data_IF_477705344219
#
_entry.id   IF_477705344219
#
_cell.length_a   1.000
_cell.length_b   1.000
_cell.length_c   1.000
_cell.angle_alpha   90.00
_cell.angle_beta   90.00
_cell.angle_gamma   90.00
#
_symmetry.space_group_name_H-M   'P 1'
#
loop_
_entity.id
_entity.type
_entity.pdbx_description
1 polymer ?
#
# COMPACT_ATOMS: atom_id res chain seq x y z
N UNK A 1 -11.10 17.10 7.02
CA UNK A 1 -11.82 16.49 8.20
C UNK A 1 -11.68 15.45 9.16
N UNK A 2 -10.84 14.28 8.56
CA UNK A 2 -9.93 13.53 9.31
C UNK A 2 -9.32 13.71 10.56
N UNK A 3 -8.18 14.79 10.07
CA UNK A 3 -7.56 15.17 11.18
C UNK A 3 -8.30 16.29 12.47
N UNK A 4 -9.75 17.12 12.02
CA UNK A 4 -10.55 17.25 12.74
C UNK A 4 -11.71 16.74 13.76
N UNK A 5 -11.21 15.23 13.61
CA UNK A 5 -12.07 14.38 13.98
C UNK A 5 -13.66 14.62 13.59
N UNK A 6 -13.77 14.53 12.74
CA UNK A 6 -15.37 14.52 12.06
C UNK A 6 -15.66 13.79 11.22
N UNK A 7 -14.82 12.96 10.69
CA UNK A 7 -15.25 11.13 10.25
C UNK A 7 -14.67 10.32 11.08
N UNK A 8 -15.83 9.06 11.62
CA UNK A 8 -15.67 8.01 12.32
C UNK A 8 -15.31 7.03 11.87
N UNK A 9 -15.33 6.83 10.24
CA UNK A 9 -15.23 5.22 9.66
C UNK A 9 -14.01 5.90 8.23
N UNK A 10 -13.10 5.38 7.84
CA UNK A 10 -11.65 5.64 7.25
C UNK A 10 -11.45 3.82 6.67
N UNK A 11 -12.00 3.59 5.29
CA UNK A 11 -11.68 2.31 4.53
C UNK A 11 -10.06 3.25 3.91
N UNK A 12 -9.24 2.62 4.00
CA UNK A 12 -7.88 3.07 3.91
C UNK A 12 -6.95 2.04 3.71
N UNK A 13 -5.71 2.18 3.92
CA UNK A 13 -4.40 1.68 3.53
C UNK A 13 -3.83 1.23 4.90
N UNK A 14 -3.06 -0.20 5.83
CA UNK A 14 -2.92 0.12 6.90
C UNK A 14 -1.89 1.09 7.48
N UNK A 15 -0.89 1.64 6.39
CA UNK A 15 -0.33 2.96 6.64
C UNK A 15 -0.70 4.31 6.89
N UNK A 16 -2.23 3.81 6.88
CA UNK A 16 -3.05 5.65 7.11
C UNK A 16 -3.08 6.07 8.82
N UNK A 17 -2.33 5.54 9.21
CA UNK A 17 -2.12 6.18 11.33
C UNK A 17 -0.66 7.28 10.94
N UNK A 18 0.39 6.67 10.11
CA UNK A 18 1.50 7.98 9.76
C UNK A 18 0.98 9.08 9.40
N UNK A 19 -0.01 8.90 8.49
CA UNK A 19 -1.05 10.37 8.10
C UNK A 19 -1.77 11.36 8.58
N UNK A 20 -2.71 11.40 7.86
CA UNK A 20 -3.83 12.36 8.68
C UNK A 20 -4.53 11.73 10.17
N UNK A 21 -4.44 10.64 10.45
CA UNK A 21 -4.69 9.88 11.58
C UNK A 21 -4.17 10.21 12.79
N UNK A 22 -2.52 10.58 12.57
CA UNK A 22 -2.03 11.21 13.73
C UNK A 22 -1.92 12.16 13.70
N UNK A 23 -2.37 13.36 13.18
CA UNK A 23 -3.41 14.78 12.81
C UNK A 23 -4.34 14.43 13.80
N UNK A 24 -5.25 13.87 13.42
CA UNK A 24 -6.22 13.44 14.52
C UNK A 24 -6.15 13.21 15.89
N UNK A 25 -5.36 12.36 15.90
CA UNK A 25 -4.77 11.95 17.86
C UNK A 25 -4.02 13.43 18.16
N UNK A 26 -3.51 14.02 17.64
CA UNK A 26 -2.60 15.21 17.71
C UNK A 26 -3.26 16.13 18.40
N UNK A 27 -4.61 16.59 17.98
CA UNK A 27 -5.38 17.65 17.67
C UNK A 27 -6.55 17.50 18.27
N UNK A 28 -7.42 16.27 18.52
CA UNK A 28 -8.99 15.78 19.08
C UNK A 28 -8.41 15.67 20.27
N UNK A 29 -8.48 16.03 21.55
CA UNK A 29 -8.56 14.98 22.99
C UNK A 29 -9.84 14.04 22.51
N UNK A 30 -8.96 12.66 22.92
CA UNK A 30 -9.64 11.38 23.72
C UNK A 30 -9.69 10.88 22.24
N UNK A 31 -9.02 11.69 21.10
CA UNK A 31 -9.37 10.79 19.85
C UNK A 31 -8.09 9.52 19.59
N UNK A 32 -9.01 8.66 19.20
CA UNK A 32 -7.97 6.70 18.82
C UNK A 32 -8.85 5.90 17.85
N UNK A 33 -8.29 5.46 17.24
CA UNK A 33 -8.37 4.91 15.42
C UNK A 33 -8.05 3.36 15.83
N UNK A 34 -9.12 2.67 15.26
CA UNK A 34 -8.66 0.96 15.72
C UNK A 34 -9.11 0.46 14.06
N UNK A 35 -8.30 -0.61 13.98
CA UNK A 35 -8.02 -1.34 12.65
C UNK A 35 -9.25 -2.70 12.68
N UNK A 36 -9.87 -2.69 11.77
CA UNK A 36 -11.04 -3.78 11.84
C UNK A 36 -10.71 -3.90 10.35
N UNK A 37 -11.01 -5.72 10.07
CA UNK A 37 -10.69 -6.29 9.18
C UNK A 37 -12.16 -5.74 8.45
N UNK A 38 -12.22 -5.97 7.43
CA UNK A 38 -13.35 -5.49 6.31
C UNK A 38 -14.61 -6.84 6.63
N UNK A 39 -15.67 -6.25 7.20
CA UNK A 39 -16.73 -7.17 7.56
C UNK A 39 -17.43 -7.92 6.45
N UNK A 40 -17.74 -8.90 5.94
CA UNK A 40 -18.49 -9.61 5.06
C UNK A 40 -19.61 -8.89 4.52
N UNK A 41 -20.20 -8.97 3.62
CA UNK A 41 -21.84 -8.37 3.43
C UNK A 41 -22.84 -9.32 4.18
N UNK A 42 -23.74 -8.77 4.22
CA UNK A 42 -24.60 -9.76 5.30
C UNK A 42 -24.71 -10.48 3.91
N UNK A 43 -25.11 -12.02 4.53
CA UNK A 43 -25.56 -13.35 3.79
C UNK A 43 -24.65 -13.88 2.76
N UNK A 44 -23.46 -13.49 3.27
CA UNK A 44 -22.13 -13.97 1.87
C UNK A 44 -21.18 -14.61 3.56
N UNK A 45 -21.23 -15.47 3.05
CA UNK A 45 -19.88 -16.76 4.08
C UNK A 45 -18.74 -16.77 3.75
N UNK A 46 -18.31 -16.50 2.26
CA UNK A 46 -17.07 -16.83 2.07
C UNK A 46 -16.69 -15.78 1.31
N UNK A 47 -16.37 -14.16 1.86
CA UNK A 47 -16.25 -13.14 1.46
C UNK A 47 -14.39 -13.30 1.25
N UNK A 48 -14.03 -13.09 0.03
CA UNK A 48 -12.16 -13.17 0.06
C UNK A 48 -12.15 -11.46 -1.19
N UNK A 49 -11.63 -10.93 -0.03
CA UNK A 49 -11.01 -9.67 -0.88
C UNK A 49 -10.20 -10.05 -2.34
N UNK A 50 -10.54 -9.42 -3.01
CA UNK A 50 -9.55 -9.55 -4.23
C UNK A 50 -8.17 -9.07 -4.28
N UNK A 51 -7.15 -9.20 -4.52
CA UNK A 51 -5.88 -8.96 -4.09
C UNK A 51 -5.01 -8.97 -5.44
N UNK A 52 -5.11 -8.33 -6.81
CA UNK A 52 -4.24 -8.36 -7.86
C UNK A 52 -2.67 -8.47 -7.51
N UNK A 53 -2.20 -9.90 -8.34
CA UNK A 53 -0.69 -9.85 -8.36
C UNK A 53 -0.44 -8.90 -9.53
N UNK A 54 0.39 -7.58 -9.18
CA UNK A 54 0.70 -6.67 -9.72
C UNK A 54 2.10 -6.26 -9.78
N UNK A 55 2.58 -6.33 -10.98
CA UNK A 55 3.91 -5.81 -11.14
C UNK A 55 3.56 -3.93 -10.55
N UNK A 56 4.39 -3.44 -9.60
CA UNK A 56 3.87 -2.48 -9.54
C UNK A 56 4.85 -1.59 -10.14
N UNK A 57 5.99 -1.67 -10.88
CA UNK A 57 5.98 -0.80 -12.05
C UNK A 57 7.93 -1.40 -12.52
N UNK A 58 8.25 -1.09 -13.17
CA UNK A 58 9.22 -1.19 -13.95
C UNK A 58 10.51 -0.48 -13.86
N UNK A 59 11.77 -0.87 -13.78
CA UNK A 59 12.93 -0.01 -14.21
C UNK A 59 13.41 0.07 -15.35
N UNK A 60 14.02 0.84 -16.13
CA UNK A 60 13.87 0.94 -17.54
C UNK A 60 15.77 1.67 -17.57
N UNK A 61 16.50 1.02 -18.20
CA UNK A 61 17.64 1.87 -18.76
C UNK A 61 17.70 2.43 -20.07
N UNK A 62 17.96 3.43 -20.08
CA UNK A 62 18.45 4.27 -21.92
C UNK A 62 19.00 3.21 -22.92
N UNK A 63 18.85 2.68 -23.58
CA UNK A 63 19.48 2.07 -24.76
C UNK A 63 20.27 3.08 -24.53
N UNK A 64 22.00 2.32 -24.71
CA UNK A 64 23.31 2.98 -24.51
C UNK A 64 23.82 3.96 -23.51
N UNK A 65 23.04 3.64 -22.09
CA UNK A 65 23.93 4.22 -21.16
C UNK A 65 25.35 3.42 -21.00
N UNK A 66 25.82 4.39 -20.29
CA UNK A 66 27.52 3.96 -20.41
C UNK A 66 27.55 2.55 -19.63
N UNK A 67 26.64 2.95 -18.29
CA UNK A 67 26.91 1.88 -17.36
C UNK A 67 25.87 1.46 -16.62
N UNK A 68 25.01 0.26 -17.58
CA UNK A 68 24.16 -0.14 -17.34
C UNK A 68 23.83 -0.97 -16.26
N UNK A 69 24.73 -1.74 -15.78
CA UNK A 69 25.07 -2.48 -14.40
C UNK A 69 24.91 -1.58 -12.96
N UNK A 70 24.75 -0.33 -13.19
CA UNK A 70 24.98 0.61 -12.24
C UNK A 70 23.61 0.52 -11.29
N UNK A 71 22.36 -0.11 -12.03
CA UNK A 71 21.10 -0.76 -11.72
C UNK A 71 21.29 -1.70 -11.20
N UNK A 72 22.09 -2.38 -11.17
CA UNK A 72 21.98 -3.69 -10.40
C UNK A 72 22.92 -3.55 -9.32
N UNK A 73 24.14 -2.85 -9.44
CA UNK A 73 24.79 -2.58 -8.20
C UNK A 73 23.63 -1.78 -7.38
N UNK A 74 22.90 -0.94 -7.70
CA UNK A 74 21.84 0.36 -6.48
C UNK A 74 21.01 -0.71 -6.25
N UNK A 75 20.57 -1.64 -7.20
CA UNK A 75 19.51 -2.69 -6.19
C UNK A 75 20.27 -3.82 -4.93
N UNK A 76 21.20 -4.48 -5.35
CA UNK A 76 22.02 -4.87 -3.90
C UNK A 76 22.22 -4.10 -3.22
N UNK A 77 23.01 -2.83 -3.30
CA UNK A 77 22.82 -1.52 -2.38
C UNK A 77 21.93 -1.66 -1.55
N UNK A 78 21.06 -1.24 -2.29
CA UNK A 78 19.46 -1.16 -1.26
C UNK A 78 18.96 -2.67 -0.50
N UNK A 79 19.63 -3.74 -1.19
CA UNK A 79 18.77 -4.71 -0.88
C UNK A 79 20.25 -5.40 0.48
N UNK A 80 21.23 -4.65 0.74
CA UNK A 80 21.88 -4.83 1.91
C UNK A 80 21.58 -3.90 2.89
N UNK A 81 21.10 -2.81 2.55
CA UNK A 81 20.78 -1.79 3.19
C UNK A 81 19.29 -2.21 3.83
N UNK A 82 18.44 -2.47 3.39
CA UNK A 82 17.54 -3.16 4.56
C UNK A 82 17.55 -4.72 5.25
N UNK A 83 18.66 -4.91 4.86
CA UNK A 83 19.00 -6.29 5.98
C UNK A 83 19.85 -6.11 7.24
N UNK A 84 20.68 -4.74 6.92
CA UNK A 84 21.39 -4.45 8.25
C UNK A 84 20.71 -3.71 8.90
N UNK A 85 21.22 -4.00 10.14
CA UNK A 85 20.30 -3.06 11.59
C UNK A 85 20.59 -1.31 11.15
N UNK A 86 19.85 -0.52 11.74
CA UNK A 86 20.09 0.76 11.54
C UNK A 86 21.04 1.46 11.69
N UNK A 87 21.71 1.23 12.68
CA UNK A 87 22.89 1.85 13.45
C UNK A 87 24.29 1.34 12.49
N UNK A 88 24.57 -0.11 11.82
CA UNK A 88 25.61 -0.24 11.08
C UNK A 88 25.22 -0.39 9.63
N UNK A 89 24.02 0.54 9.29
CA UNK A 89 23.77 0.40 7.97
C UNK A 89 24.40 1.81 7.24
N UNK A 90 25.34 1.31 6.56
CA UNK A 90 26.06 2.84 5.39
C UNK A 90 25.11 3.27 4.86
N UNK A 91 23.56 2.75 4.03
CA UNK A 91 22.69 3.35 3.51
C UNK A 91 21.95 4.50 4.50
N UNK A 92 21.78 4.12 5.59
CA UNK A 92 21.11 4.96 6.84
C UNK A 92 22.09 5.93 7.06
N UNK A 93 23.62 6.02 7.48
CA UNK A 93 24.27 7.02 7.32
C UNK A 93 24.46 8.08 6.93
N UNK A 94 24.78 7.68 5.30
CA UNK A 94 24.96 8.71 4.46
C UNK A 94 23.51 8.82 3.91
N UNK A 95 22.20 8.38 3.77
CA UNK A 95 21.09 9.22 3.79
C UNK A 95 21.00 10.40 4.43
N UNK A 96 21.33 10.12 6.07
CA UNK A 96 21.21 10.66 7.05
C UNK A 96 22.34 12.48 6.81
N UNK A 97 23.44 11.79 6.66
CA UNK A 97 24.60 12.87 5.96
C UNK A 97 23.85 13.81 4.84
N UNK A 98 23.22 13.63 3.60
CA UNK A 98 22.61 13.95 2.85
C UNK A 98 21.54 14.84 3.29
N UNK A 99 20.54 14.54 3.65
CA UNK A 99 19.46 14.93 4.43
C UNK A 99 19.83 16.39 5.30
N UNK A 100 20.87 16.19 6.09
CA UNK A 100 21.14 17.15 6.76
C UNK A 100 21.87 18.64 6.08
N UNK A 101 22.13 18.22 4.53
CA UNK A 101 22.07 19.53 3.12
C UNK A 101 20.81 20.53 2.77
N UNK A 102 20.75 21.39 3.04
CA UNK A 102 19.66 22.10 2.60
C UNK A 102 19.11 21.55 0.80
N UNK A 103 20.08 22.15 0.57
CA UNK A 103 20.34 21.67 -1.43
C UNK A 103 19.80 20.56 -1.75
N UNK A 104 20.14 19.40 -1.08
CA UNK A 104 19.66 18.01 -1.33
C UNK A 104 18.13 17.77 -0.88
N UNK A 105 18.02 17.79 0.61
CA UNK A 105 16.73 17.78 1.20
C UNK A 105 14.89 18.48 0.76
N UNK A 106 15.82 20.09 0.06
CA UNK A 106 14.95 21.12 -0.16
C UNK A 106 13.94 20.70 -2.20
N UNK A 107 15.33 19.92 -2.51
CA UNK A 107 14.83 19.26 -4.06
C UNK A 107 14.25 17.71 -3.97
N UNK A 108 12.45 18.20 -4.35
CA UNK A 108 11.95 17.21 -3.78
C UNK A 108 12.04 15.72 -4.50
N UNK A 109 12.07 14.73 -4.17
CA UNK A 109 12.55 13.48 -5.28
C UNK A 109 13.74 13.01 -4.15
N UNK A 110 14.32 13.42 -3.24
CA UNK A 110 15.54 12.63 -2.73
C UNK A 110 14.88 11.97 -1.31
N UNK A 111 13.17 12.71 -0.96
CA UNK A 111 12.94 11.49 0.16
C UNK A 111 12.13 10.10 -0.27
N UNK A 112 12.16 9.88 -1.65
CA UNK A 112 12.38 8.42 -1.90
C UNK A 112 12.99 7.67 -3.02
N UNK A 113 14.49 7.95 -2.07
CA UNK A 113 15.69 7.07 -2.28
C UNK A 113 15.43 5.99 -2.78
N UNK A 114 13.90 5.09 -2.94
CA UNK A 114 13.58 3.79 -2.92
C UNK A 114 12.70 3.46 -4.07
N UNK A 115 13.95 3.47 -5.32
CA UNK A 115 12.90 3.61 -6.00
C UNK A 115 12.83 2.24 -6.79
N UNK A 116 12.70 1.25 -5.85
CA UNK A 116 12.45 -0.55 -5.93
C UNK A 116 11.47 -0.92 -4.28
N UNK A 117 10.05 -1.26 -4.60
CA UNK A 117 9.82 -1.87 -3.88
C UNK A 117 9.49 -3.20 -4.05
N UNK A 118 11.04 -4.08 -3.23
CA UNK A 118 11.13 -5.37 -4.32
C UNK A 118 10.35 -6.70 -3.16
N UNK A 119 9.77 -6.67 -2.10
CA UNK A 119 8.58 -7.38 -1.30
C UNK A 119 8.09 -6.15 -0.40
N UNK A 120 6.50 -6.09 -0.54
CA UNK A 120 5.43 -5.73 0.59
C UNK A 120 5.68 -6.71 1.95
N UNK A 121 6.15 -5.62 2.94
CA UNK A 121 5.42 -5.93 4.09
C UNK A 121 4.94 -7.37 4.48
N UNK A 122 5.30 -8.50 3.90
CA UNK A 122 4.58 -10.05 4.35
C UNK A 122 4.96 -10.53 6.20
N UNK A 123 3.85 -10.19 6.98
CA UNK A 123 4.52 -10.52 8.11
C UNK A 123 5.05 -9.32 9.03
N UNK A 124 5.21 -8.61 8.97
CA UNK A 124 6.23 -7.69 9.52
C UNK A 124 5.65 -7.23 10.96
N UNK A 125 3.99 -6.97 11.30
CA UNK A 125 3.39 -7.24 12.38
C UNK A 125 3.78 -8.27 13.49
N UNK A 126 3.35 -9.61 12.91
CA UNK A 126 3.89 -10.56 13.80
C UNK A 126 5.36 -10.42 13.89
N UNK A 127 6.61 -10.54 12.91
CA UNK A 127 7.60 -10.21 13.21
C UNK A 127 7.75 -9.16 14.17
N UNK A 128 7.30 -7.88 14.48
CA UNK A 128 7.38 -6.68 15.11
C UNK A 128 6.85 -7.56 17.02
N UNK A 129 5.50 -8.08 16.98
CA UNK A 129 5.15 -8.76 17.91
C UNK A 129 6.23 -9.52 19.03
N UNK A 130 7.03 -10.67 18.00
CA UNK A 130 7.41 -11.43 18.34
C UNK A 130 9.08 -10.52 18.92
N UNK A 131 9.52 -9.89 18.24
CA UNK A 131 11.17 -9.37 18.81
C UNK A 131 10.48 -8.47 19.74
N UNK A 132 9.50 -7.71 19.85
CA UNK A 132 9.04 -7.37 21.50
C UNK A 132 8.85 -8.25 22.70
N UNK A 133 7.78 -9.53 22.45
CA UNK A 133 8.05 -10.18 23.25
C UNK A 133 8.96 -10.72 23.67
N UNK A 134 10.40 -11.09 22.90
CA UNK A 134 11.64 -11.70 22.61
C UNK A 134 12.49 -10.68 23.61
N UNK A 135 12.30 -9.38 23.28
CA UNK A 135 13.37 -8.38 24.05
C UNK A 135 14.21 -8.28 23.13
N UNK A 136 14.36 -8.77 21.54
CA UNK A 136 15.36 -8.03 20.39
C UNK A 136 15.18 -6.60 20.05
N UNK A 137 16.48 -6.28 20.23
CA UNK A 137 16.89 -4.83 20.22
C UNK A 137 16.84 -4.36 18.83
N UNK A 138 16.44 -5.35 17.58
CA UNK A 138 16.65 -4.98 16.19
C UNK A 138 15.99 -5.98 15.27
N UNK A 139 15.39 -5.54 14.07
CA UNK A 139 15.02 -6.78 13.30
C UNK A 139 15.46 -6.50 11.69
N UNK A 140 16.26 -7.32 11.95
CA UNK A 140 17.08 -7.53 10.01
C UNK A 140 15.69 -7.17 8.77
N UNK A 141 16.63 -6.37 8.35
CA UNK A 141 15.00 -5.89 6.70
C UNK A 141 13.89 -5.17 7.01
N UNK A 142 13.85 -4.40 8.52
CA UNK A 142 13.12 -3.63 8.65
C UNK A 142 13.22 -2.66 10.20
N UNK A 143 14.45 -2.68 10.37
CA UNK A 143 15.07 -2.29 11.84
C UNK A 143 14.47 -1.09 11.71
N UNK A 144 14.81 0.36 10.61
CA UNK A 144 14.89 1.66 10.92
C UNK A 144 12.91 1.49 11.53
N UNK A 145 11.93 1.20 11.06
CA UNK A 145 10.35 1.30 10.90
C UNK A 145 10.43 0.19 12.83
N UNK A 146 10.83 -0.79 12.43
CA UNK A 146 10.93 -1.00 14.08
C UNK A 146 11.31 -0.65 15.42
N UNK A 147 12.46 -0.05 15.12
CA UNK A 147 13.11 1.45 16.27
C UNK A 147 12.39 2.16 16.54
N UNK A 148 11.60 2.97 14.97
CA UNK A 148 10.07 3.67 15.56
C UNK A 148 9.10 2.85 16.05
N UNK A 149 8.77 2.00 16.17
CA UNK A 149 6.96 1.40 16.87
C UNK A 149 7.79 1.10 18.42
N UNK A 150 8.96 0.85 18.65
CA UNK A 150 9.67 0.67 20.28
C UNK A 150 10.20 1.96 21.09
N UNK A 151 10.43 2.92 20.25
CA UNK A 151 11.01 4.23 20.59
C UNK A 151 10.13 5.05 21.75
N UNK A 152 10.68 5.65 22.77
CA UNK A 152 10.33 6.04 23.98
C UNK A 152 10.91 7.81 23.37
N UNK A 153 11.54 8.14 22.39
CA UNK A 153 11.76 9.69 22.30
C UNK A 153 11.06 10.37 21.86
N UNK A 154 10.23 9.44 20.75
CA UNK A 154 8.86 9.88 20.09
C UNK A 154 7.96 11.11 20.70
N UNK A 155 6.96 11.43 19.99
CA UNK A 155 5.83 12.43 20.59
C UNK A 155 4.76 11.11 20.41
N UNK A 156 3.23 11.61 21.68
CA UNK A 156 2.57 10.83 21.26
C UNK A 156 1.79 10.43 20.63
N UNK A 157 1.36 11.29 19.92
CA UNK A 157 0.91 11.77 18.08
C UNK A 157 1.64 10.22 16.92
N UNK A 158 3.52 10.60 17.30
CA UNK A 158 3.86 9.62 16.61
C UNK A 158 3.98 8.30 16.73
N UNK A 159 4.17 7.99 18.44
CA UNK A 159 4.48 6.59 18.92
C UNK A 159 3.47 6.24 18.36
N UNK A 160 2.05 6.71 18.47
CA UNK A 160 0.23 5.96 18.49
C UNK A 160 0.65 5.64 16.97
N UNK A 161 0.98 6.40 16.22
CA UNK A 161 0.72 5.84 14.73
C UNK A 161 1.69 4.99 14.05
N UNK A 162 2.85 4.51 14.37
CA UNK A 162 3.51 3.66 14.57
C UNK A 162 3.42 2.28 15.08
N UNK A 163 2.67 2.21 16.33
CA UNK A 163 2.12 1.13 16.95
C UNK A 163 0.73 0.62 16.16
N UNK A 164 -0.29 1.33 15.93
CA UNK A 164 -1.34 1.59 15.20
C UNK A 164 -0.82 0.95 14.03
N UNK A 165 0.06 1.32 13.29
CA UNK A 165 0.74 0.52 11.45
C UNK A 165 1.24 -1.05 11.92
N UNK A 166 1.75 -1.38 12.62
CA UNK A 166 2.41 -2.41 13.13
C UNK A 166 1.98 -3.15 13.81
N UNK A 167 1.01 -3.20 14.78
CA UNK A 167 1.11 -4.16 16.12
C UNK A 167 -0.81 -3.77 15.75
N UNK A 168 -1.12 -3.26 14.90
CA UNK A 168 -2.48 -3.17 14.95
C UNK A 168 -2.78 -3.13 13.57
N UNK A 169 -2.90 -2.53 12.34
CA UNK A 169 -3.54 -2.36 10.88
C UNK A 169 -2.78 -3.30 10.43
N UNK A 170 -1.76 -3.74 10.78
CA UNK A 170 -1.08 -4.61 10.26
C UNK A 170 -1.46 -5.82 10.00
N UNK A 171 -1.16 -6.40 11.35
CA UNK A 171 -1.74 -7.64 11.84
C UNK A 171 -3.70 -8.36 11.44
N UNK A 172 -4.59 -6.51 11.23
CA UNK A 172 -5.82 -6.82 10.54
C UNK A 172 -5.97 -7.05 9.10
N UNK A 173 -4.86 -7.30 8.52
CA UNK A 173 -4.52 -8.11 7.19
C UNK A 173 -4.82 -9.35 7.40
N UNK A 174 -5.82 -10.06 7.09
CA UNK A 174 -6.24 -11.25 6.23
C UNK A 174 -5.40 -12.41 5.21
N UNK A 175 -4.50 -12.49 5.46
CA UNK A 175 -3.61 -13.03 4.28
C UNK A 175 -4.30 -13.75 3.67
N UNK A 176 -4.76 -14.90 4.76
CA UNK A 176 -4.75 -16.12 4.37
C UNK A 176 -6.32 -16.15 3.88
N UNK A 177 -7.30 -14.99 3.99
CA UNK A 177 -8.44 -14.92 3.63
C UNK A 177 -8.58 -14.14 2.32
N UNK A 178 -7.68 -14.41 1.23
CA UNK A 178 -7.57 -13.34 0.13
C UNK A 178 -7.74 -14.02 -1.24
N UNK A 179 -8.10 -13.54 -1.98
CA UNK A 179 -8.17 -14.14 -3.39
C UNK A 179 -7.53 -13.28 -4.52
N UNK A 180 -6.20 -14.36 -4.89
CA UNK A 180 -5.37 -13.63 -5.87
C UNK A 180 -6.07 -13.97 -7.23
N UNK A 181 -5.38 -12.92 -7.66
CA UNK A 181 -5.59 -12.74 -9.34
C UNK A 181 -5.31 -13.73 -9.95
N UNK A 182 -6.07 -14.86 -10.60
CA UNK A 182 -5.42 -16.07 -11.72
C UNK A 182 -4.20 -15.17 -12.88
N UNK A 183 -4.79 -14.24 -13.30
CA UNK A 183 -4.01 -13.52 -13.94
C UNK A 183 -2.74 -12.61 -13.50
N UNK A 184 -2.10 -12.34 -14.06
CA UNK A 184 -0.79 -11.58 -13.76
C UNK A 184 -0.07 -11.03 -15.30
N UNK A 185 -0.54 -11.64 -16.19
CA UNK A 185 -0.07 -11.18 -17.79
C UNK A 185 -0.27 -9.34 -17.82
N UNK A 186 0.06 -9.16 -19.32
CA UNK A 186 0.11 -7.72 -19.77
C UNK A 186 -1.30 -7.25 -19.71
N UNK A 187 -1.64 -6.66 -20.21
CA UNK A 187 -3.16 -5.85 -20.11
C UNK A 187 -3.28 -6.31 -21.44
N UNK A 188 -5.11 -6.96 -21.28
CA UNK A 188 -5.47 -7.48 -23.06
C UNK A 188 -5.57 -6.14 -24.15
N UNK A 189 -5.58 -6.63 -25.12
CA UNK A 189 -5.53 -6.07 -26.48
C UNK A 189 -7.12 -4.41 -26.13
N UNK A 190 -8.15 -5.42 -25.45
CA UNK A 190 -9.37 -4.39 -25.24
C UNK A 190 -9.11 -3.64 -24.04
N UNK A 191 -9.03 -4.21 -22.70
CA UNK A 191 -8.19 -3.66 -21.40
C UNK A 191 -7.67 -2.21 -22.15
N UNK A 192 -5.96 -2.49 -22.91
CA UNK A 192 -5.54 -1.08 -23.34
C UNK A 192 -6.38 0.06 -23.61
N UNK A 193 -7.38 -0.21 -24.29
CA UNK A 193 -8.35 0.48 -25.74
C UNK A 193 -9.34 1.54 -24.10
N UNK A 194 -9.95 0.66 -23.45
CA UNK A 194 -11.32 0.80 -22.87
C UNK A 194 -11.29 1.21 -21.13
N UNK A 195 -10.06 0.86 -20.88
CA UNK A 195 -9.56 0.60 -19.37
C UNK A 195 -9.90 2.02 -18.44
N UNK A 196 -9.83 2.53 -19.14
CA UNK A 196 -10.01 4.44 -19.17
C UNK A 196 -11.56 4.96 -18.72
N UNK A 197 -12.31 4.51 -19.87
CA UNK A 197 -13.64 4.66 -19.99
C UNK A 197 -14.54 3.79 -18.86
N UNK A 198 -14.34 2.27 -18.45
CA UNK A 198 -14.61 1.03 -17.82
C UNK A 198 -14.48 2.30 -16.28
N UNK A 199 -13.46 2.38 -15.61
CA UNK A 199 -12.91 3.25 -14.63
C UNK A 199 -13.58 4.25 -14.71
N UNK A 200 -14.04 5.47 -15.23
CA UNK A 200 -14.87 6.62 -15.43
C UNK A 200 -16.32 5.80 -15.21
N UNK A 201 -16.46 5.29 -15.37
CA UNK A 201 -18.28 4.91 -15.97
C UNK A 201 -18.21 4.04 -14.52
N UNK A 202 -17.83 3.11 -13.93
CA UNK A 202 -17.88 2.65 -12.73
C UNK A 202 -17.81 3.42 -11.44
N UNK A 203 -16.78 4.38 -11.84
CA UNK A 203 -16.98 5.28 -10.60
C UNK A 203 -18.22 6.19 -10.74
N UNK A 204 -18.05 6.77 -11.62
CA UNK A 204 -19.70 7.84 -11.70
C UNK A 204 -21.18 7.09 -11.89
N UNK A 205 -21.36 5.69 -11.80
CA UNK A 205 -22.26 4.77 -11.55
C UNK A 205 -22.18 4.42 -10.21
N UNK A 206 -21.07 4.31 -9.40
CA UNK A 206 -21.51 4.07 -8.19
C UNK A 206 -21.59 5.12 -7.24
N UNK A 207 -20.96 6.16 -7.32
CA UNK A 207 -20.96 7.22 -6.96
C UNK A 207 -22.10 8.25 -6.89
N UNK A 208 -23.31 7.69 -7.74
CA UNK A 208 -24.75 8.20 -8.55
C UNK A 208 -25.52 7.46 -7.33
N UNK A 209 -25.72 5.94 -7.40
CA UNK A 209 -25.95 5.29 -6.42
C UNK A 209 -25.55 5.83 -4.92
N UNK A 210 -24.48 5.52 -4.54
CA UNK A 210 -24.61 6.19 -3.44
C UNK A 210 -24.94 7.26 -2.90
N UNK A 211 -24.87 8.43 -3.30
CA UNK A 211 -25.54 9.89 -3.14
C UNK A 211 -26.82 9.50 -3.25
N UNK A 212 -27.81 8.94 -3.39
CA UNK A 212 -29.18 8.56 -4.39
C UNK A 212 -29.38 9.16 -5.03
N UNK A 213 -28.39 9.67 -6.25
CA UNK A 213 -29.10 10.23 -7.54
C UNK A 213 -29.57 9.02 -8.18
N UNK A 214 -29.63 7.77 -7.89
CA UNK A 214 -30.21 6.98 -8.60
C UNK A 214 -30.46 5.47 -8.36
N UNK A 215 -30.90 5.40 -8.22
CA UNK A 215 -31.83 3.97 -7.10
C UNK A 215 -30.93 2.50 -7.75
N UNK A 216 -31.03 1.36 -6.25
CA UNK A 216 -29.81 0.33 -6.28
C UNK A 216 -30.15 -0.62 -7.72
N UNK A 217 -31.67 -0.75 -7.92
CA UNK A 217 -31.86 -1.18 -9.33
C UNK A 217 -31.43 -0.67 -10.70
N UNK A 218 -30.38 0.09 -10.44
CA UNK A 218 -29.74 1.38 -11.76
C UNK A 218 -28.31 0.40 -12.06
N UNK A 219 -28.32 -0.54 -11.28
CA UNK A 219 -26.61 -1.26 -10.63
C UNK A 219 -27.12 -2.29 -12.17
N UNK A 220 -27.81 -3.02 -12.41
CA UNK A 220 -28.31 -3.71 -13.59
C UNK A 220 -28.31 -3.33 -14.86
N UNK A 221 -28.54 -2.32 -14.66
CA UNK A 221 -28.35 -0.97 -16.51
C UNK A 221 -26.64 -0.68 -15.82
N UNK A 222 -25.77 -0.53 -15.05
CA UNK A 222 -24.80 -0.23 -15.24
C UNK A 222 -23.98 -1.19 -15.64
N UNK A 223 -24.43 -2.90 -15.22
CA UNK A 223 -23.37 -3.83 -15.41
C UNK A 223 -23.58 -4.23 -16.99
N UNK A 224 -24.67 -4.13 -17.48
CA UNK A 224 -24.96 -4.36 -18.96
C UNK A 224 -23.88 -3.38 -19.53
N UNK A 225 -24.28 -1.91 -19.25
CA UNK A 225 -23.34 -0.90 -19.70
C UNK A 225 -22.12 -0.87 -20.11
N UNK A 226 -21.51 -1.30 -19.01
CA UNK A 226 -20.15 -1.86 -18.47
C UNK A 226 -19.63 -3.03 -19.47
N UNK A 227 -20.26 -3.81 -19.65
CA UNK A 227 -19.83 -5.12 -20.33
C UNK A 227 -19.83 -4.67 -21.85
N UNK A 228 -20.92 -3.40 -22.34
CA UNK A 228 -21.09 -3.59 -23.75
C UNK A 228 -20.03 -2.47 -24.25
N UNK A 229 -18.94 -1.60 -22.83
CA UNK A 229 -17.77 -0.84 -23.18
C UNK A 229 -16.85 -1.63 -23.62
N UNK A 230 -16.48 -3.31 -22.73
CA UNK A 230 -16.13 -3.87 -23.29
C UNK A 230 -15.38 -5.15 -21.87
N UNK A 231 -15.92 -4.83 -20.94
CA UNK A 231 -15.42 -5.35 -20.11
C UNK A 231 -15.73 -7.22 -20.24
N UNK A 232 -16.68 -7.47 -21.01
CA UNK A 232 -17.30 -9.09 -21.49
C UNK A 232 -16.17 -9.38 -22.18
N UNK A 233 -15.52 -8.53 -23.05
CA UNK A 233 -14.30 -8.80 -23.75
C UNK A 233 -13.26 -9.21 -23.34
N UNK A 234 -12.73 -8.18 -22.41
CA UNK A 234 -11.70 -8.49 -21.48
C UNK A 234 -11.63 -9.56 -20.75
N UNK A 235 -12.81 -10.19 -20.06
CA UNK A 235 -13.21 -11.03 -19.28
C UNK A 235 -12.91 -12.70 -20.53
N UNK A 236 -13.46 -12.47 -21.36
CA UNK A 236 -12.59 -13.78 -22.59
C UNK A 236 -11.58 -13.63 -22.79
N UNK A 237 -10.77 -12.27 -23.30
CA UNK A 237 -9.55 -12.12 -23.53
C UNK A 237 -8.59 -12.86 -22.15
N UNK A 238 -8.99 -12.45 -21.29
CA UNK A 238 -8.18 -13.05 -20.10
C UNK A 238 -8.70 -14.56 -19.89
N UNK A 239 -9.59 -14.87 -20.21
CA UNK A 239 -9.91 -16.59 -19.95
C UNK A 239 -8.72 -17.24 -20.63
N UNK A 240 -8.91 -16.90 -22.12
CA UNK A 240 -8.25 -17.26 -23.28
C UNK A 240 -6.58 -17.43 -23.21
N UNK A 241 -6.35 -16.20 -22.14
CA UNK A 241 -4.50 -16.14 -22.13
C UNK A 241 -3.85 -17.54 -20.70
N UNK A 242 -5.48 -17.49 -19.86
CA UNK A 242 -4.93 -17.98 -18.80
C UNK A 242 -5.38 -19.74 -18.88
N UNK A 243 -5.81 -20.04 -20.32
CA UNK A 243 -6.18 -21.24 -20.89
C UNK A 243 -4.71 -22.34 -21.49
N UNK A 244 -4.36 -20.93 -22.12
CA UNK A 244 -2.86 -21.26 -22.77
C UNK A 244 -1.61 -21.63 -21.79
#
# INVERSE_FOLDING_TARGET
LIAAGKIGIYCGLFFNPLGVMKDCVANVDGADWTAVKMPPAEGVENYKPGVPLNVYGYIYAKKGIENPEAIVVMMNWLCDGYAQSKEDNEFYIKYNELMEKPEIRDTSGVNNLMPFQMAANINWGETFLKAIENGDEHVPGKDADYQNVISTELDEATSWAWKKVYLEGYLAIDFDNVRYSDYAGAPTATAVKVQSLLNKQKLTDYIAIIMGDKDISYFDTFVETYNNIGAAKIAEEIAEAISQ
#
